data_IF_278640666092
#
_entry.id   IF_278640666092
#
_cell.length_a   1.000
_cell.length_b   1.000
_cell.length_c   1.000
_cell.angle_alpha   90.00
_cell.angle_beta   90.00
_cell.angle_gamma   90.00
#
_symmetry.space_group_name_H-M   'P 1'
#
loop_
_entity.id
_entity.type
_entity.pdbx_description
1 polymer ?
2 polymer ?
3 non-polymer ?
4 non-polymer ?
5 water ?
#
# COMPACT_ATOMS: atom_id res chain seq x y z
N UNK A 1 15.89 -3.67 -22.12
CA UNK A 1 16.20 -2.43 -21.42
C UNK A 1 15.90 -1.20 -22.28
N UNK A 2 14.69 -0.63 -22.13
CA UNK A 2 14.32 0.62 -22.77
C UNK A 2 13.29 1.34 -21.91
N UNK A 3 13.14 2.63 -22.15
CA UNK A 3 12.27 3.49 -21.36
C UNK A 3 11.17 4.10 -22.22
N UNK A 4 10.77 3.38 -23.26
CA UNK A 4 9.77 3.85 -24.22
C UNK A 4 8.40 3.31 -23.82
N UNK A 5 7.41 4.20 -23.76
CA UNK A 5 6.02 3.81 -23.60
C UNK A 5 5.39 3.61 -24.96
N UNK A 6 4.51 2.61 -25.07
CA UNK A 6 3.76 2.38 -26.31
C UNK A 6 2.88 3.58 -26.61
N UNK A 7 2.49 3.69 -27.88
CA UNK A 7 1.55 4.73 -28.30
C UNK A 7 0.31 4.74 -27.42
N UNK A 8 -0.22 3.54 -27.13
CA UNK A 8 -1.43 3.41 -26.31
C UNK A 8 -1.18 3.88 -24.88
N UNK A 9 0.01 3.61 -24.34
CA UNK A 9 0.31 4.05 -22.97
C UNK A 9 0.45 5.56 -22.90
N UNK A 10 1.20 6.16 -23.83
CA UNK A 10 1.27 7.63 -23.88
C UNK A 10 -0.11 8.25 -23.96
N UNK A 11 -1.02 7.62 -24.71
CA UNK A 11 -2.35 8.19 -24.89
C UNK A 11 -3.17 8.11 -23.60
N UNK A 12 -3.12 6.96 -22.93
CA UNK A 12 -3.75 6.85 -21.62
C UNK A 12 -3.15 7.85 -20.63
N UNK A 13 -1.83 8.07 -20.70
CA UNK A 13 -1.18 9.02 -19.81
C UNK A 13 -1.68 10.44 -20.05
N UNK A 14 -1.76 10.86 -21.31
CA UNK A 14 -2.26 12.22 -21.54
C UNK A 14 -3.75 12.31 -21.26
N UNK A 15 -4.45 11.18 -21.31
CA UNK A 15 -5.86 11.16 -20.92
C UNK A 15 -6.02 11.39 -19.41
N UNK A 16 -5.14 10.77 -18.60
CA UNK A 16 -5.10 11.06 -17.17
C UNK A 16 -4.73 12.52 -16.88
N UNK A 17 -3.74 13.05 -17.60
CA UNK A 17 -3.38 14.46 -17.42
C UNK A 17 -4.53 15.39 -17.77
N UNK A 18 -5.33 15.04 -18.78
CA UNK A 18 -6.41 15.94 -19.15
C UNK A 18 -7.57 15.83 -18.18
N UNK A 19 -7.70 14.69 -17.52
CA UNK A 19 -8.85 14.46 -16.65
C UNK A 19 -8.77 15.28 -15.37
N UNK A 20 -7.57 15.66 -14.94
CA UNK A 20 -7.41 16.34 -13.66
C UNK A 20 -8.31 17.55 -13.46
N UNK A 21 -8.47 18.40 -14.50
CA UNK A 21 -9.23 19.63 -14.27
C UNK A 21 -10.74 19.46 -14.43
N UNK A 22 -11.22 18.28 -14.84
CA UNK A 22 -12.65 18.01 -14.76
C UNK A 22 -13.15 17.83 -13.32
N UNK A 23 -12.25 17.82 -12.34
CA UNK A 23 -12.67 17.76 -10.95
C UNK A 23 -12.70 19.17 -10.35
N UNK A 32 -17.96 17.86 3.18
CA UNK A 32 -17.40 16.58 3.61
C UNK A 32 -16.81 15.75 2.48
N UNK A 33 -17.17 14.47 2.43
CA UNK A 33 -16.51 13.56 1.50
C UNK A 33 -16.88 13.87 0.06
N UNK A 34 -15.93 14.17 -0.81
CA UNK A 34 -16.28 14.49 -2.21
C UNK A 34 -16.77 13.30 -3.01
N UNK A 35 -18.00 12.89 -2.72
CA UNK A 35 -18.59 11.75 -3.42
C UNK A 35 -18.71 12.01 -4.94
N UNK A 36 -18.93 13.26 -5.37
CA UNK A 36 -19.06 13.49 -6.79
C UNK A 36 -17.74 13.27 -7.52
N UNK A 37 -16.64 13.78 -6.97
CA UNK A 37 -15.34 13.56 -7.61
C UNK A 37 -14.98 12.07 -7.59
N UNK A 38 -15.30 11.37 -6.51
CA UNK A 38 -15.05 9.93 -6.43
C UNK A 38 -15.79 9.18 -7.53
N UNK A 39 -17.08 9.48 -7.74
CA UNK A 39 -17.83 8.84 -8.83
C UNK A 39 -17.24 9.19 -10.19
N UNK A 40 -16.82 10.44 -10.39
CA UNK A 40 -16.17 10.82 -11.63
C UNK A 40 -14.90 10.02 -11.87
N UNK A 41 -14.15 9.74 -10.80
CA UNK A 41 -12.98 8.88 -10.95
C UNK A 41 -13.39 7.46 -11.37
N UNK A 42 -14.46 6.94 -10.77
CA UNK A 42 -14.97 5.65 -11.19
C UNK A 42 -15.30 5.61 -12.67
N UNK A 43 -15.98 6.65 -13.16
CA UNK A 43 -16.33 6.72 -14.58
C UNK A 43 -15.08 6.77 -15.46
N UNK A 44 -14.06 7.52 -15.03
CA UNK A 44 -12.80 7.55 -15.75
C UNK A 44 -12.16 6.16 -15.81
N UNK A 45 -12.32 5.34 -14.77
CA UNK A 45 -11.83 3.98 -14.81
C UNK A 45 -10.81 3.70 -13.73
N UNK A 46 -10.71 4.62 -12.75
CA UNK A 46 -9.61 4.61 -11.78
C UNK A 46 -9.64 3.36 -10.90
N UNK A 47 -10.80 2.98 -10.38
CA UNK A 47 -10.85 1.78 -9.57
C UNK A 47 -10.86 0.50 -10.39
N UNK A 48 -11.05 0.60 -11.70
CA UNK A 48 -11.07 -0.55 -12.58
C UNK A 48 -9.76 -0.87 -13.24
N UNK A 49 -8.73 -0.04 -13.06
CA UNK A 49 -7.48 -0.18 -13.83
C UNK A 49 -6.87 -1.57 -13.81
N UNK A 50 -6.65 -2.21 -12.65
CA UNK A 50 -6.06 -3.55 -12.67
C UNK A 50 -7.06 -4.70 -12.65
N UNK A 51 -8.36 -4.42 -12.78
CA UNK A 51 -9.38 -5.47 -12.70
C UNK A 51 -9.62 -6.07 -14.09
N UNK A 52 -9.69 -7.40 -14.21
CA UNK A 52 -9.99 -8.02 -15.50
C UNK A 52 -11.47 -7.88 -15.87
N UNK A 53 -11.73 -7.89 -17.19
CA UNK A 53 -13.10 -7.83 -17.68
C UNK A 53 -13.93 -9.01 -17.20
N UNK A 54 -13.30 -10.16 -16.94
CA UNK A 54 -13.98 -11.32 -16.40
C UNK A 54 -14.79 -10.99 -15.14
N UNK A 55 -14.35 -10.01 -14.35
CA UNK A 55 -15.03 -9.70 -13.10
C UNK A 55 -15.68 -8.33 -13.07
N UNK A 56 -15.53 -7.52 -14.11
CA UNK A 56 -16.23 -6.24 -14.16
C UNK A 56 -16.28 -5.78 -15.60
N UNK A 57 -17.47 -5.48 -16.11
CA UNK A 57 -17.61 -5.05 -17.49
C UNK A 57 -16.84 -3.76 -17.77
N UNK A 58 -16.53 -2.98 -16.73
CA UNK A 58 -15.72 -1.78 -16.86
C UNK A 58 -14.32 -1.95 -16.26
N UNK A 59 -13.88 -3.20 -16.10
CA UNK A 59 -12.51 -3.45 -15.74
C UNK A 59 -11.61 -3.35 -16.95
N UNK A 60 -10.38 -2.91 -16.71
CA UNK A 60 -9.43 -2.60 -17.77
C UNK A 60 -8.40 -3.69 -18.00
N UNK A 61 -8.14 -4.54 -17.00
CA UNK A 61 -7.15 -5.59 -17.14
C UNK A 61 -5.78 -5.12 -17.55
N UNK A 62 -5.37 -3.93 -17.10
CA UNK A 62 -4.08 -3.37 -17.44
C UNK A 62 -2.95 -4.05 -16.68
N UNK A 63 -1.74 -4.02 -17.25
CA UNK A 63 -0.60 -4.49 -16.48
C UNK A 63 -0.12 -3.39 -15.53
N UNK A 64 0.81 -3.76 -14.65
CA UNK A 64 1.16 -2.89 -13.53
C UNK A 64 1.74 -1.57 -14.04
N UNK A 65 2.53 -1.61 -15.11
CA UNK A 65 3.15 -0.39 -15.62
C UNK A 65 2.11 0.58 -16.17
N UNK A 66 1.19 0.09 -17.02
CA UNK A 66 0.13 0.95 -17.52
C UNK A 66 -0.72 1.49 -16.38
N UNK A 67 -0.98 0.65 -15.38
CA UNK A 67 -1.70 1.09 -14.20
C UNK A 67 -1.01 2.27 -13.54
N UNK A 68 0.24 2.05 -13.09
CA UNK A 68 0.91 3.08 -12.30
C UNK A 68 1.15 4.34 -13.12
N UNK A 69 1.34 4.19 -14.44
CA UNK A 69 1.58 5.35 -15.27
C UNK A 69 0.33 6.23 -15.35
N UNK A 70 -0.84 5.60 -15.44
CA UNK A 70 -2.10 6.35 -15.39
C UNK A 70 -2.28 7.00 -14.03
N UNK A 71 -1.98 6.25 -12.96
CA UNK A 71 -2.09 6.81 -11.61
C UNK A 71 -1.14 7.98 -11.45
N UNK A 72 0.08 7.84 -11.97
CA UNK A 72 1.03 8.95 -11.95
C UNK A 72 0.45 10.18 -12.65
N UNK A 73 -0.29 9.97 -13.74
CA UNK A 73 -0.88 11.09 -14.44
C UNK A 73 -2.00 11.72 -13.65
N UNK A 74 -2.77 10.91 -12.94
CA UNK A 74 -3.81 11.46 -12.08
C UNK A 74 -3.21 12.24 -10.92
N UNK A 75 -2.13 11.73 -10.31
CA UNK A 75 -1.48 12.46 -9.25
C UNK A 75 -0.93 13.79 -9.71
N UNK A 76 -0.51 13.89 -10.99
CA UNK A 76 0.00 15.15 -11.47
C UNK A 76 -1.11 16.17 -11.71
N UNK A 77 -2.27 15.76 -12.21
CA UNK A 77 -3.29 16.70 -12.63
C UNK A 77 -4.40 16.92 -11.62
N UNK A 78 -4.61 16.02 -10.65
CA UNK A 78 -5.65 16.19 -9.65
C UNK A 78 -5.05 16.81 -8.40
N UNK A 79 -5.57 17.98 -7.99
CA UNK A 79 -5.04 18.61 -6.78
C UNK A 79 -5.46 17.87 -5.51
N UNK A 80 -6.59 17.15 -5.51
CA UNK A 80 -7.02 16.44 -4.31
C UNK A 80 -6.27 15.11 -4.23
N UNK A 81 -5.05 15.18 -3.69
CA UNK A 81 -4.25 13.98 -3.47
C UNK A 81 -4.93 13.03 -2.48
N UNK A 82 -5.61 13.57 -1.48
CA UNK A 82 -6.25 12.71 -0.51
C UNK A 82 -7.29 11.82 -1.17
N UNK A 83 -8.01 12.38 -2.14
CA UNK A 83 -9.02 11.60 -2.86
C UNK A 83 -8.39 10.47 -3.66
N UNK A 84 -7.29 10.75 -4.37
CA UNK A 84 -6.57 9.69 -5.07
C UNK A 84 -6.08 8.62 -4.09
N UNK A 85 -5.65 9.06 -2.90
CA UNK A 85 -5.14 8.14 -1.88
C UNK A 85 -6.23 7.22 -1.39
N UNK A 86 -7.42 7.79 -1.11
CA UNK A 86 -8.58 6.99 -0.74
C UNK A 86 -8.91 5.95 -1.80
N UNK A 87 -8.99 6.38 -3.06
CA UNK A 87 -9.34 5.45 -4.12
C UNK A 87 -8.33 4.35 -4.27
N UNK A 88 -7.05 4.63 -3.95
CA UNK A 88 -6.00 3.64 -4.15
C UNK A 88 -5.91 2.66 -3.00
N UNK A 89 -6.19 3.11 -1.77
CA UNK A 89 -6.39 2.14 -0.69
C UNK A 89 -7.49 1.14 -1.08
N UNK A 90 -8.63 1.67 -1.54
CA UNK A 90 -9.78 0.86 -1.92
C UNK A 90 -9.40 -0.17 -2.99
N UNK A 91 -8.71 0.27 -4.04
CA UNK A 91 -8.35 -0.63 -5.13
C UNK A 91 -7.22 -1.59 -4.78
N UNK A 92 -6.17 -1.12 -4.11
CA UNK A 92 -5.00 -1.96 -3.98
C UNK A 92 -4.88 -2.65 -2.64
N UNK A 93 -5.46 -2.12 -1.57
CA UNK A 93 -5.47 -2.85 -0.30
C UNK A 93 -6.69 -3.73 -0.13
N UNK A 94 -7.72 -3.54 -0.95
CA UNK A 94 -8.98 -4.26 -0.81
C UNK A 94 -9.38 -5.01 -2.08
N UNK A 95 -9.54 -4.30 -3.21
CA UNK A 95 -9.95 -4.98 -4.43
C UNK A 95 -8.97 -6.07 -4.82
N UNK A 96 -7.66 -5.78 -4.73
CA UNK A 96 -6.68 -6.76 -5.20
C UNK A 96 -6.65 -8.01 -4.32
N UNK A 97 -6.54 -7.94 -2.99
CA UNK A 97 -6.65 -9.19 -2.22
C UNK A 97 -7.95 -9.94 -2.46
N UNK A 98 -9.01 -9.26 -2.86
CA UNK A 98 -10.24 -9.95 -3.22
C UNK A 98 -10.07 -10.67 -4.56
N UNK A 99 -9.49 -9.99 -5.54
CA UNK A 99 -9.23 -10.61 -6.83
C UNK A 99 -8.31 -11.83 -6.67
N UNK A 100 -7.31 -11.73 -5.81
CA UNK A 100 -6.24 -12.72 -5.76
C UNK A 100 -6.49 -13.86 -4.78
N UNK A 101 -7.42 -13.72 -3.85
CA UNK A 101 -7.60 -14.76 -2.85
C UNK A 101 -9.07 -14.97 -2.49
N UNK A 102 -9.99 -14.36 -3.21
CA UNK A 102 -11.41 -14.60 -2.98
C UNK A 102 -11.94 -15.77 -3.80
N UNK A 103 -12.94 -16.44 -3.23
CA UNK A 103 -13.68 -17.45 -3.98
C UNK A 103 -14.23 -16.85 -5.26
N UNK A 104 -14.54 -17.71 -6.22
CA UNK A 104 -15.10 -17.24 -7.48
C UNK A 104 -16.45 -16.55 -7.27
N UNK A 105 -17.26 -17.02 -6.32
CA UNK A 105 -18.55 -16.37 -6.13
C UNK A 105 -18.38 -15.00 -5.45
N UNK A 106 -17.50 -14.92 -4.44
CA UNK A 106 -17.23 -13.64 -3.79
C UNK A 106 -16.65 -12.62 -4.78
N UNK A 107 -15.81 -13.08 -5.71
CA UNK A 107 -15.29 -12.20 -6.74
C UNK A 107 -16.41 -11.65 -7.64
N UNK A 108 -17.32 -12.51 -8.07
CA UNK A 108 -18.40 -12.00 -8.91
C UNK A 108 -19.39 -11.17 -8.11
N UNK A 109 -19.51 -11.46 -6.81
CA UNK A 109 -20.38 -10.68 -5.95
C UNK A 109 -19.82 -9.27 -5.70
N UNK A 110 -18.56 -9.19 -5.27
CA UNK A 110 -18.02 -7.94 -4.74
C UNK A 110 -17.46 -7.01 -5.82
N UNK A 111 -16.72 -7.55 -6.79
CA UNK A 111 -15.87 -6.75 -7.68
C UNK A 111 -16.59 -5.81 -8.64
N UNK A 112 -17.74 -6.18 -9.23
CA UNK A 112 -18.35 -5.25 -10.19
C UNK A 112 -18.64 -3.87 -9.62
N UNK A 113 -19.07 -3.79 -8.35
CA UNK A 113 -19.30 -2.48 -7.73
C UNK A 113 -18.00 -1.85 -7.23
N UNK A 114 -17.08 -2.67 -6.72
CA UNK A 114 -15.78 -2.18 -6.33
C UNK A 114 -15.07 -1.52 -7.52
N UNK A 115 -15.24 -2.09 -8.71
CA UNK A 115 -14.54 -1.59 -9.89
C UNK A 115 -15.10 -0.28 -10.40
N UNK A 116 -16.14 0.25 -9.76
CA UNK A 116 -16.95 1.29 -10.38
C UNK A 116 -17.00 2.57 -9.52
N UNK A 119 -19.82 1.14 -4.72
CA UNK A 119 -19.42 0.59 -3.43
C UNK A 119 -17.94 0.75 -3.10
N UNK A 120 -17.65 0.96 -1.81
CA UNK A 120 -16.34 1.37 -1.34
C UNK A 120 -15.81 0.36 -0.33
N UNK A 121 -14.49 0.13 -0.35
CA UNK A 121 -13.83 -0.82 0.53
C UNK A 121 -12.71 -0.17 1.32
N UNK A 122 -12.48 -0.71 2.50
CA UNK A 122 -11.51 -0.20 3.46
C UNK A 122 -10.71 -1.35 4.03
N UNK A 123 -9.39 -1.15 4.16
CA UNK A 123 -8.47 -2.15 4.71
C UNK A 123 -8.22 -1.88 6.20
N UNK A 124 -8.43 -2.88 7.03
CA UNK A 124 -8.38 -2.69 8.49
C UNK A 124 -7.48 -3.75 9.12
N UNK A 125 -6.28 -3.35 9.55
CA UNK A 125 -5.36 -4.25 10.25
C UNK A 125 -4.80 -3.59 11.51
N UNK A 126 -4.53 -2.29 11.44
CA UNK A 126 -3.93 -1.59 12.57
C UNK A 126 -4.85 -1.58 13.80
N UNK A 127 -4.23 -1.66 14.98
CA UNK A 127 -4.95 -1.69 16.25
C UNK A 127 -4.29 -0.71 17.21
N UNK A 128 -4.85 -0.64 18.43
CA UNK A 128 -4.26 0.24 19.43
C UNK A 128 -2.82 -0.15 19.75
N UNK A 129 -2.52 -1.45 19.75
CA UNK A 129 -1.20 -1.94 20.11
C UNK A 129 -0.48 -2.63 18.97
N UNK A 130 -1.00 -2.52 17.75
CA UNK A 130 -0.39 -3.14 16.58
C UNK A 130 -0.36 -2.09 15.47
N UNK A 131 0.84 -1.67 15.08
CA UNK A 131 1.02 -0.74 13.99
C UNK A 131 2.10 -1.24 13.06
N UNK A 132 3.35 -0.89 13.36
CA UNK A 132 4.47 -1.46 12.62
C UNK A 132 4.59 -2.96 12.82
N UNK A 133 4.15 -3.49 13.98
CA UNK A 133 4.17 -4.92 14.26
C UNK A 133 2.73 -5.45 14.21
N UNK A 134 2.47 -6.31 13.23
CA UNK A 134 1.13 -6.85 13.00
C UNK A 134 1.17 -8.36 13.27
N UNK A 135 2.08 -8.77 14.16
CA UNK A 135 2.32 -10.17 14.46
C UNK A 135 1.39 -10.71 15.53
N UNK A 136 0.88 -9.84 16.38
CA UNK A 136 0.03 -10.21 17.51
C UNK A 136 -1.19 -9.28 17.45
N UNK A 137 -2.18 -9.65 16.64
CA UNK A 137 -3.41 -8.88 16.50
C UNK A 137 -4.41 -9.27 17.59
N UNK A 138 -4.95 -8.27 18.27
CA UNK A 138 -5.95 -8.50 19.32
C UNK A 138 -7.34 -8.77 18.77
N UNK A 139 -7.55 -8.54 17.47
CA UNK A 139 -8.83 -8.84 16.85
C UNK A 139 -8.90 -10.33 16.56
N UNK A 140 -9.94 -10.97 17.09
CA UNK A 140 -10.08 -12.41 17.05
C UNK A 140 -11.24 -12.80 16.12
N UNK A 141 -11.14 -13.99 15.53
CA UNK A 141 -12.24 -14.57 14.76
C UNK A 141 -12.41 -16.03 15.16
N UNK A 142 -13.40 -16.32 15.99
CA UNK A 142 -13.73 -17.70 16.36
C UNK A 142 -14.71 -18.27 15.35
N UNK A 143 -14.40 -19.45 14.82
CA UNK A 143 -15.37 -20.12 13.95
C UNK A 143 -16.47 -20.79 14.77
N UNK A 144 -17.71 -20.64 14.29
CA UNK A 144 -18.87 -21.34 14.84
C UNK A 144 -19.68 -21.85 13.64
N UNK A 145 -19.74 -23.15 13.50
CA UNK A 145 -20.45 -23.74 12.38
C UNK A 145 -19.96 -23.21 11.05
N UNK A 146 -20.87 -22.57 10.32
CA UNK A 146 -20.60 -22.03 8.99
C UNK A 146 -20.27 -20.55 9.01
N UNK A 147 -19.90 -20.02 10.17
CA UNK A 147 -19.79 -18.59 10.38
C UNK A 147 -18.56 -18.31 11.23
N UNK A 148 -18.06 -17.09 11.11
CA UNK A 148 -17.00 -16.60 11.97
C UNK A 148 -17.53 -15.42 12.78
N UNK A 149 -17.06 -15.32 14.02
CA UNK A 149 -17.47 -14.28 14.94
C UNK A 149 -16.25 -13.40 15.19
N UNK A 150 -16.32 -12.14 14.73
CA UNK A 150 -15.20 -11.21 14.82
C UNK A 150 -15.33 -10.29 16.04
N UNK A 151 -14.21 -10.09 16.75
CA UNK A 151 -14.20 -9.17 17.89
C UNK A 151 -12.90 -8.39 17.95
N UNK A 152 -13.00 -7.07 18.09
CA UNK A 152 -11.87 -6.20 18.32
C UNK A 152 -12.01 -4.88 17.58
N UNK A 153 -11.22 -3.90 18.00
CA UNK A 153 -11.18 -2.59 17.35
C UNK A 153 -10.03 -2.47 16.37
N UNK A 154 -10.30 -1.80 15.25
CA UNK A 154 -9.27 -1.36 14.31
C UNK A 154 -9.13 0.15 14.41
N UNK A 155 -7.90 0.64 14.57
CA UNK A 155 -7.73 2.01 15.05
C UNK A 155 -7.55 3.08 13.95
N UNK A 156 -7.02 2.75 12.76
CA UNK A 156 -6.81 3.76 11.70
C UNK A 156 -7.28 3.22 10.35
N UNK A 157 -8.59 3.21 10.11
CA UNK A 157 -9.15 2.67 8.87
C UNK A 157 -9.40 3.80 7.88
N UNK A 158 -8.58 3.88 6.83
CA UNK A 158 -8.88 4.78 5.73
C UNK A 158 -10.20 4.34 5.10
N UNK A 159 -11.03 5.30 4.74
CA UNK A 159 -12.34 5.03 4.17
C UNK A 159 -13.29 4.39 5.18
N UNK A 160 -12.96 4.41 6.47
CA UNK A 160 -13.81 3.78 7.46
C UNK A 160 -15.24 4.26 7.42
N UNK A 161 -15.45 5.57 7.41
CA UNK A 161 -16.82 6.05 7.52
C UNK A 161 -17.61 5.83 6.23
N UNK A 162 -16.94 5.71 5.09
CA UNK A 162 -17.64 5.58 3.83
C UNK A 162 -17.65 4.15 3.31
N UNK A 163 -17.11 3.21 4.08
CA UNK A 163 -16.88 1.87 3.59
C UNK A 163 -18.16 1.06 3.54
N UNK A 164 -18.35 0.34 2.44
CA UNK A 164 -19.37 -0.68 2.36
C UNK A 164 -18.86 -2.06 2.78
N UNK A 165 -17.55 -2.30 2.66
CA UNK A 165 -16.88 -3.52 3.06
C UNK A 165 -15.56 -3.20 3.75
N UNK A 166 -15.23 -3.99 4.75
CA UNK A 166 -13.93 -3.94 5.40
C UNK A 166 -13.16 -5.24 5.14
N UNK A 167 -11.91 -5.12 4.72
CA UNK A 167 -11.00 -6.27 4.67
C UNK A 167 -10.31 -6.32 6.02
N UNK A 168 -10.73 -7.25 6.86
CA UNK A 168 -10.31 -7.28 8.25
C UNK A 168 -9.34 -8.43 8.41
N UNK A 169 -8.29 -8.21 9.20
CA UNK A 169 -7.31 -9.23 9.51
C UNK A 169 -7.43 -9.53 10.99
N UNK A 170 -7.66 -10.80 11.33
CA UNK A 170 -7.93 -11.19 12.70
C UNK A 170 -7.12 -12.43 13.04
N UNK A 171 -6.93 -12.63 14.34
CA UNK A 171 -6.25 -13.82 14.84
C UNK A 171 -7.25 -14.97 14.94
N UNK A 172 -6.97 -16.06 14.26
CA UNK A 172 -7.84 -17.23 14.36
C UNK A 172 -7.24 -18.33 15.23
N UNK A 173 -5.95 -18.25 15.55
CA UNK A 173 -5.21 -19.32 16.19
C UNK A 173 -3.90 -18.77 16.74
N UNK A 174 -3.91 -18.29 17.99
CA UNK A 174 -2.75 -17.62 18.55
C UNK A 174 -1.50 -18.50 18.56
N UNK A 175 -1.66 -19.82 18.52
CA UNK A 175 -0.53 -20.72 18.59
C UNK A 175 0.24 -20.88 17.30
N UNK A 176 -0.39 -20.59 16.19
CA UNK A 176 0.27 -20.66 14.90
C UNK A 176 0.99 -19.36 14.52
N UNK A 177 1.01 -18.37 15.42
CA UNK A 177 1.70 -17.11 15.26
C UNK A 177 1.54 -16.40 13.93
N UNK A 178 2.67 -16.15 13.26
CA UNK A 178 2.67 -15.54 11.94
C UNK A 178 1.68 -16.20 10.99
N UNK A 179 1.30 -17.45 11.26
CA UNK A 179 0.33 -18.15 10.41
C UNK A 179 -1.02 -18.36 11.09
N UNK A 180 -1.29 -17.65 12.21
CA UNK A 180 -2.54 -17.79 12.94
C UNK A 180 -3.57 -16.71 12.69
N UNK A 181 -3.58 -16.16 11.47
CA UNK A 181 -4.35 -14.97 11.16
C UNK A 181 -5.11 -15.20 9.85
N UNK A 182 -6.36 -14.74 9.81
CA UNK A 182 -7.18 -14.90 8.61
C UNK A 182 -7.69 -13.53 8.17
N UNK A 183 -7.92 -13.38 6.87
CA UNK A 183 -8.41 -12.15 6.27
C UNK A 183 -9.87 -12.32 5.89
N UNK A 184 -10.72 -11.37 6.31
CA UNK A 184 -12.14 -11.43 6.03
C UNK A 184 -12.61 -10.20 5.27
N UNK A 185 -13.71 -10.36 4.53
CA UNK A 185 -14.44 -9.23 3.97
C UNK A 185 -15.70 -9.05 4.81
N UNK A 186 -15.70 -8.05 5.70
CA UNK A 186 -16.83 -7.77 6.56
C UNK A 186 -17.71 -6.74 5.88
N UNK A 187 -18.92 -7.08 5.44
CA UNK A 187 -19.80 -6.04 4.92
C UNK A 187 -20.13 -5.06 6.03
N UNK A 188 -20.07 -3.77 5.70
CA UNK A 188 -20.90 -2.80 6.40
C UNK A 188 -22.33 -3.30 6.31
N UNK A 189 -23.06 -3.19 7.41
CA UNK A 189 -24.45 -3.68 7.58
C UNK A 189 -24.42 -5.01 8.32
N UNK A 190 -23.25 -5.55 8.54
CA UNK A 190 -23.12 -6.62 9.52
C UNK A 190 -23.32 -6.02 10.90
N UNK A 191 -24.37 -6.41 11.62
CA UNK A 191 -24.58 -5.88 12.98
C UNK A 191 -23.33 -5.97 13.84
N UNK A 192 -23.20 -5.04 14.77
CA UNK A 192 -22.07 -5.01 15.68
C UNK A 192 -20.94 -4.09 15.27
N UNK A 193 -20.95 -3.58 14.03
CA UNK A 193 -20.00 -2.58 13.58
C UNK A 193 -20.42 -1.18 14.04
N UNK A 194 -19.54 -0.49 14.77
CA UNK A 194 -19.67 0.95 14.97
C UNK A 194 -18.40 1.66 14.50
N UNK A 195 -18.57 2.89 14.02
CA UNK A 195 -17.50 3.68 13.42
C UNK A 195 -17.42 5.04 14.09
N UNK A 196 -16.19 5.46 14.47
CA UNK A 196 -15.99 6.81 14.96
C UNK A 196 -16.04 7.87 13.86
N UNK A 197 -16.18 9.12 14.29
CA UNK A 197 -16.11 10.25 13.37
C UNK A 197 -14.73 10.34 12.71
N UNK A 198 -14.70 10.84 11.48
CA UNK A 198 -13.44 11.12 10.79
C UNK A 198 -12.46 11.84 11.72
N UNK A 199 -11.25 11.32 11.82
CA UNK A 199 -10.20 11.97 12.60
C UNK A 199 -9.79 13.29 11.95
N UNK A 200 -9.57 14.32 12.77
CA UNK A 200 -8.89 15.52 12.32
C UNK A 200 -7.39 15.24 12.22
N UNK A 201 -6.81 15.43 11.03
CA UNK A 201 -5.41 15.07 10.85
C UNK A 201 -4.70 16.12 10.01
N UNK A 202 -3.37 15.94 9.94
CA UNK A 202 -2.52 16.96 9.35
C UNK A 202 -2.86 17.21 7.88
N UNK A 203 -3.05 16.15 7.11
CA UNK A 203 -3.28 16.25 5.68
C UNK A 203 -4.35 15.28 5.21
N UNK A 204 -4.56 15.27 3.90
CA UNK A 204 -5.38 14.26 3.23
C UNK A 204 -6.85 14.29 3.67
N UNK A 205 -7.42 15.50 3.76
CA UNK A 205 -8.77 15.62 4.35
C UNK A 205 -9.80 14.77 3.61
N UNK A 206 -9.63 14.56 2.30
CA UNK A 206 -10.62 13.82 1.52
C UNK A 206 -10.54 12.32 1.70
N UNK A 207 -9.53 11.80 2.39
CA UNK A 207 -9.51 10.37 2.69
C UNK A 207 -9.91 10.19 4.15
N UNK A 208 -11.13 9.74 4.44
CA UNK A 208 -11.54 9.59 5.84
C UNK A 208 -10.65 8.59 6.57
N UNK A 209 -10.41 8.85 7.85
CA UNK A 209 -9.66 7.93 8.70
C UNK A 209 -10.47 7.72 9.96
N UNK A 210 -10.78 6.46 10.28
CA UNK A 210 -11.72 6.18 11.35
C UNK A 210 -11.26 5.02 12.20
N UNK A 211 -11.67 5.08 13.45
CA UNK A 211 -11.73 3.91 14.30
C UNK A 211 -12.96 3.10 13.96
N UNK A 212 -12.80 1.78 13.84
CA UNK A 212 -13.91 0.85 13.64
C UNK A 212 -13.86 -0.21 14.74
N UNK A 213 -14.99 -0.41 15.43
CA UNK A 213 -15.08 -1.49 16.39
C UNK A 213 -15.99 -2.59 15.84
N UNK A 214 -15.59 -3.84 16.09
CA UNK A 214 -16.36 -5.02 15.71
C UNK A 214 -16.79 -5.74 16.99
N UNK A 215 -18.09 -5.71 17.27
CA UNK A 215 -18.65 -6.23 18.53
C UNK A 215 -19.53 -7.45 18.19
N UNK A 216 -18.91 -8.64 18.17
CA UNK A 216 -19.57 -9.91 17.86
C UNK A 216 -20.17 -9.92 16.46
N UNK A 217 -19.33 -9.64 15.48
CA UNK A 217 -19.78 -9.62 14.09
C UNK A 217 -19.73 -11.04 13.56
N UNK A 218 -20.88 -11.53 13.13
CA UNK A 218 -21.06 -12.87 12.62
C UNK A 218 -21.10 -12.78 11.11
N UNK A 219 -20.14 -13.41 10.45
CA UNK A 219 -20.07 -13.37 9.00
C UNK A 219 -19.88 -14.79 8.50
N UNK A 220 -20.47 -15.05 7.34
CA UNK A 220 -20.50 -16.39 6.78
C UNK A 220 -19.11 -16.81 6.31
N UNK A 221 -18.83 -18.13 6.40
CA UNK A 221 -17.55 -18.68 5.96
C UNK A 221 -17.12 -18.10 4.62
N UNK A 222 -18.06 -17.87 3.70
CA UNK A 222 -17.73 -17.49 2.33
C UNK A 222 -17.17 -16.08 2.24
N UNK A 223 -17.20 -15.29 3.31
CA UNK A 223 -16.58 -13.97 3.29
C UNK A 223 -15.08 -14.01 3.60
N UNK A 224 -14.57 -15.12 4.14
CA UNK A 224 -13.15 -15.24 4.39
C UNK A 224 -12.37 -15.22 3.08
N UNK A 225 -11.25 -14.51 3.10
CA UNK A 225 -10.28 -14.47 2.01
C UNK A 225 -9.26 -15.58 2.21
N UNK A 226 -9.14 -16.47 1.21
CA UNK A 226 -8.20 -17.57 1.28
C UNK A 226 -8.37 -18.53 2.45
N UNK A 227 -7.43 -19.45 2.60
CA UNK A 227 -7.49 -20.41 3.68
C UNK A 227 -7.32 -19.71 5.03
N UNK A 228 -7.93 -20.28 6.06
CA UNK A 228 -7.67 -19.80 7.41
C UNK A 228 -6.16 -19.88 7.69
N UNK A 229 -5.65 -18.88 8.41
CA UNK A 229 -4.23 -18.81 8.72
C UNK A 229 -3.35 -18.17 7.64
N UNK A 230 -3.90 -17.83 6.48
CA UNK A 230 -3.19 -17.21 5.38
C UNK A 230 -3.13 -15.68 5.49
N UNK A 231 -3.77 -15.08 6.50
CA UNK A 231 -4.01 -13.65 6.48
C UNK A 231 -2.75 -12.82 6.42
N UNK A 232 -1.74 -13.18 7.21
CA UNK A 232 -0.51 -12.39 7.26
C UNK A 232 0.16 -12.30 5.89
N UNK A 233 0.10 -13.37 5.11
CA UNK A 233 0.68 -13.33 3.77
C UNK A 233 -0.25 -12.70 2.75
N UNK A 234 -1.56 -12.84 2.94
CA UNK A 234 -2.49 -12.05 2.14
C UNK A 234 -2.25 -10.57 2.38
N UNK A 235 -2.00 -10.19 3.64
CA UNK A 235 -1.70 -8.79 3.92
C UNK A 235 -0.41 -8.36 3.22
N UNK A 236 0.67 -9.12 3.40
CA UNK A 236 1.91 -8.78 2.71
C UNK A 236 1.68 -8.64 1.21
N UNK A 237 0.82 -9.47 0.64
CA UNK A 237 0.56 -9.37 -0.79
C UNK A 237 -0.24 -8.11 -1.15
N UNK A 238 -1.10 -7.64 -0.26
CA UNK A 238 -1.81 -6.41 -0.56
C UNK A 238 -0.90 -5.20 -0.35
N UNK A 239 -0.02 -5.25 0.65
CA UNK A 239 0.97 -4.19 0.82
C UNK A 239 1.92 -4.13 -0.36
N UNK A 240 2.18 -5.26 -1.02
CA UNK A 240 2.97 -5.19 -2.24
C UNK A 240 2.24 -4.41 -3.32
N UNK A 241 0.92 -4.47 -3.34
CA UNK A 241 0.16 -3.67 -4.29
C UNK A 241 0.10 -2.20 -3.87
N UNK A 242 -0.25 -1.95 -2.59
CA UNK A 242 -0.39 -0.58 -2.11
C UNK A 242 0.95 0.15 -2.14
N UNK A 243 2.02 -0.47 -1.65
CA UNK A 243 3.31 0.21 -1.61
C UNK A 243 3.85 0.46 -3.01
N UNK A 244 3.51 -0.39 -3.97
CA UNK A 244 3.99 -0.17 -5.33
C UNK A 244 3.15 0.87 -6.06
N UNK A 245 1.82 0.66 -6.10
CA UNK A 245 0.98 1.39 -7.02
C UNK A 245 0.41 2.68 -6.43
N UNK A 246 0.10 2.68 -5.13
CA UNK A 246 -0.49 3.89 -4.54
C UNK A 246 0.48 5.05 -4.62
N UNK A 247 1.77 4.80 -4.41
CA UNK A 247 2.76 5.87 -4.33
C UNK A 247 3.08 6.48 -5.69
N UNK A 248 2.57 5.89 -6.79
CA UNK A 248 2.57 6.55 -8.08
C UNK A 248 1.92 7.93 -8.00
N UNK A 249 0.89 8.07 -7.16
CA UNK A 249 0.25 9.37 -6.94
C UNK A 249 1.30 10.43 -6.62
N UNK A 250 2.22 10.08 -5.73
CA UNK A 250 3.13 11.07 -5.17
C UNK A 250 4.22 11.44 -6.15
N UNK A 251 4.56 10.56 -7.08
CA UNK A 251 5.45 10.95 -8.16
C UNK A 251 4.77 11.98 -9.05
N UNK A 252 3.49 11.76 -9.37
CA UNK A 252 2.74 12.76 -10.11
C UNK A 252 2.67 14.10 -9.40
N UNK A 253 2.42 14.07 -8.08
CA UNK A 253 2.33 15.30 -7.32
C UNK A 253 3.67 16.03 -7.25
N UNK A 254 4.78 15.28 -7.19
CA UNK A 254 6.08 15.93 -7.16
C UNK A 254 6.37 16.65 -8.46
N UNK A 255 5.93 16.09 -9.59
CA UNK A 255 6.15 16.75 -10.87
C UNK A 255 5.40 18.08 -10.91
N UNK A 256 4.13 18.08 -10.50
CA UNK A 256 3.41 19.34 -10.36
C UNK A 256 4.17 20.30 -9.43
N UNK A 257 4.60 19.83 -8.25
CA UNK A 257 5.40 20.65 -7.35
C UNK A 257 6.60 21.27 -8.09
N UNK A 258 7.39 20.43 -8.75
CA UNK A 258 8.55 20.91 -9.48
C UNK A 258 8.14 21.92 -10.56
N UNK A 259 7.09 21.60 -11.32
CA UNK A 259 6.63 22.53 -12.35
C UNK A 259 6.28 23.89 -11.77
N UNK A 260 5.56 23.92 -10.65
CA UNK A 260 5.23 25.19 -10.01
C UNK A 260 6.46 25.91 -9.46
N UNK A 261 7.49 25.19 -9.02
CA UNK A 261 8.68 25.88 -8.55
C UNK A 261 9.51 26.44 -9.69
N UNK A 262 9.54 25.75 -10.84
CA UNK A 262 10.22 26.28 -12.01
C UNK A 262 9.51 27.53 -12.49
N UNK A 263 8.19 27.45 -12.64
CA UNK A 263 7.41 28.59 -13.10
C UNK A 263 7.55 29.77 -12.14
N UNK A 264 7.49 29.50 -10.83
CA UNK A 264 7.59 30.58 -9.86
C UNK A 264 8.98 31.21 -9.87
N UNK A 265 10.03 30.38 -9.88
CA UNK A 265 11.37 30.92 -9.78
C UNK A 265 11.76 31.73 -11.01
N UNK A 266 11.12 31.43 -12.16
CA UNK A 266 11.38 32.18 -13.39
C UNK A 266 10.57 33.46 -13.50
N UNK A 267 9.56 33.65 -12.65
CA UNK A 267 8.71 34.82 -12.62
C UNK A 267 8.95 35.73 -11.41
N UNK A 268 9.17 35.17 -10.23
CA UNK A 268 9.29 35.98 -9.04
C UNK A 268 10.61 36.72 -9.03
N UNK A 269 10.56 38.03 -8.78
CA UNK A 269 11.76 38.85 -8.82
C UNK A 269 12.03 39.48 -7.47
N UNK A 270 13.32 39.56 -7.15
CA UNK A 270 13.81 40.21 -5.95
C UNK A 270 15.05 40.97 -6.39
N UNK A 271 14.96 42.29 -6.46
CA UNK A 271 16.07 43.11 -6.94
C UNK A 271 16.18 43.16 -8.45
N UNK A 272 15.05 43.26 -9.15
CA UNK A 272 14.99 43.21 -10.62
C UNK A 272 15.90 42.14 -11.21
N UNK A 273 15.91 41.00 -10.53
CA UNK A 273 16.47 39.74 -10.98
C UNK A 273 15.48 38.66 -10.55
N UNK A 274 15.29 37.64 -11.38
CA UNK A 274 14.44 36.53 -10.96
C UNK A 274 15.19 35.61 -10.01
N UNK A 275 14.44 35.06 -9.05
CA UNK A 275 15.07 34.35 -7.94
C UNK A 275 15.79 33.10 -8.40
N UNK A 276 15.40 32.55 -9.54
CA UNK A 276 16.17 31.45 -10.15
C UNK A 276 17.63 31.83 -10.43
N UNK A 277 17.97 33.10 -10.46
CA UNK A 277 19.37 33.46 -10.65
C UNK A 277 20.21 33.24 -9.40
N UNK A 278 19.56 33.06 -8.24
CA UNK A 278 20.26 32.64 -7.03
C UNK A 278 20.42 31.12 -7.02
N UNK A 279 21.65 30.66 -6.81
CA UNK A 279 21.87 29.22 -6.77
C UNK A 279 21.27 28.57 -5.53
N UNK A 280 21.03 29.32 -4.44
CA UNK A 280 20.31 28.72 -3.31
C UNK A 280 18.91 28.26 -3.73
N UNK A 281 18.26 29.01 -4.62
CA UNK A 281 16.96 28.61 -5.16
C UNK A 281 17.15 27.55 -6.25
N UNK A 282 17.95 27.87 -7.27
CA UNK A 282 17.93 27.04 -8.49
C UNK A 282 18.51 25.67 -8.21
N UNK A 283 19.59 25.60 -7.44
CA UNK A 283 20.19 24.29 -7.14
C UNK A 283 19.30 23.51 -6.20
N UNK A 284 18.47 24.20 -5.41
CA UNK A 284 17.44 23.51 -4.64
C UNK A 284 16.44 22.85 -5.58
N UNK A 285 16.01 23.58 -6.64
CA UNK A 285 15.08 23.02 -7.61
C UNK A 285 15.74 21.92 -8.43
N UNK A 286 17.03 22.06 -8.73
CA UNK A 286 17.74 20.97 -9.40
C UNK A 286 17.62 19.68 -8.59
N UNK A 287 17.85 19.77 -7.27
CA UNK A 287 17.79 18.58 -6.42
C UNK A 287 16.38 18.02 -6.32
N UNK A 288 15.36 18.87 -6.44
CA UNK A 288 14.01 18.35 -6.58
C UNK A 288 13.87 17.49 -7.83
N UNK A 289 14.43 17.94 -8.96
CA UNK A 289 14.35 17.17 -10.18
C UNK A 289 15.18 15.89 -10.15
N UNK A 290 16.31 15.91 -9.44
CA UNK A 290 17.11 14.70 -9.37
C UNK A 290 16.38 13.64 -8.54
N UNK A 291 15.94 14.01 -7.34
CA UNK A 291 15.17 13.08 -6.51
C UNK A 291 13.91 12.58 -7.23
N UNK A 292 13.21 13.47 -7.97
CA UNK A 292 12.03 13.05 -8.72
C UNK A 292 12.39 12.00 -9.77
N UNK A 293 13.40 12.27 -10.60
CA UNK A 293 13.75 11.30 -11.62
C UNK A 293 14.21 9.99 -11.00
N UNK A 294 15.00 10.07 -9.92
CA UNK A 294 15.33 8.88 -9.16
C UNK A 294 14.08 8.16 -8.70
N UNK A 295 13.12 8.88 -8.11
CA UNK A 295 11.95 8.23 -7.52
C UNK A 295 11.07 7.65 -8.61
N UNK A 296 10.88 8.39 -9.70
CA UNK A 296 10.09 7.89 -10.81
C UNK A 296 10.72 6.62 -11.38
N UNK A 297 12.04 6.63 -11.57
CA UNK A 297 12.71 5.46 -12.15
C UNK A 297 12.59 4.25 -11.24
N UNK A 298 12.75 4.44 -9.92
CA UNK A 298 12.57 3.34 -8.96
C UNK A 298 11.14 2.85 -8.93
N UNK A 299 10.19 3.76 -9.17
CA UNK A 299 8.79 3.36 -9.26
C UNK A 299 8.59 2.44 -10.45
N UNK A 300 9.00 2.89 -11.65
CA UNK A 300 8.88 2.09 -12.85
C UNK A 300 9.58 0.75 -12.68
N UNK A 301 10.81 0.78 -12.17
CA UNK A 301 11.55 -0.47 -11.99
C UNK A 301 10.78 -1.45 -11.08
N UNK A 302 10.19 -0.96 -9.99
CA UNK A 302 9.46 -1.85 -9.09
C UNK A 302 8.23 -2.45 -9.76
N UNK A 303 7.51 -1.65 -10.57
CA UNK A 303 6.32 -2.15 -11.23
C UNK A 303 6.68 -3.20 -12.28
N UNK A 304 7.77 -2.98 -13.02
CA UNK A 304 8.23 -3.97 -13.98
C UNK A 304 8.60 -5.28 -13.30
N UNK A 305 9.40 -5.23 -12.23
CA UNK A 305 9.77 -6.47 -11.55
C UNK A 305 8.54 -7.21 -11.04
N UNK A 306 7.50 -6.47 -10.64
CA UNK A 306 6.31 -7.12 -10.10
C UNK A 306 5.59 -7.96 -11.16
N UNK A 307 5.70 -7.59 -12.43
CA UNK A 307 5.16 -8.33 -13.56
C UNK A 307 6.06 -9.48 -14.02
N UNK A 308 7.13 -9.81 -13.29
CA UNK A 308 8.22 -10.61 -13.81
C UNK A 308 8.41 -11.95 -13.12
N UNK A 309 7.71 -12.23 -12.04
CA UNK A 309 7.87 -13.46 -11.28
C UNK A 309 9.31 -13.62 -10.77
N UNK A 310 9.69 -12.69 -9.91
CA UNK A 310 10.81 -12.82 -8.99
C UNK A 310 10.35 -12.18 -7.70
N UNK A 311 11.15 -12.29 -6.65
CA UNK A 311 10.88 -11.51 -5.45
C UNK A 311 11.11 -10.04 -5.77
N UNK A 312 10.05 -9.23 -5.67
CA UNK A 312 10.14 -7.81 -5.97
C UNK A 312 9.97 -6.95 -4.73
N UNK A 313 10.07 -7.55 -3.54
CA UNK A 313 9.80 -6.79 -2.33
C UNK A 313 10.86 -5.70 -2.11
N UNK A 314 12.12 -6.01 -2.41
CA UNK A 314 13.20 -5.04 -2.22
C UNK A 314 13.01 -3.82 -3.10
N UNK A 315 12.70 -4.02 -4.39
CA UNK A 315 12.44 -2.89 -5.26
C UNK A 315 11.19 -2.13 -4.84
N UNK A 316 10.20 -2.81 -4.28
CA UNK A 316 8.97 -2.11 -3.89
C UNK A 316 9.22 -1.31 -2.63
N UNK A 317 9.90 -1.90 -1.64
CA UNK A 317 10.21 -1.13 -0.45
C UNK A 317 11.09 0.06 -0.78
N UNK A 318 12.08 -0.13 -1.68
CA UNK A 318 12.93 0.98 -2.06
C UNK A 318 12.10 2.10 -2.68
N UNK A 319 11.21 1.75 -3.60
CA UNK A 319 10.41 2.77 -4.30
C UNK A 319 9.53 3.55 -3.32
N UNK A 320 8.87 2.84 -2.41
CA UNK A 320 8.00 3.53 -1.45
C UNK A 320 8.81 4.47 -0.59
N UNK A 321 9.95 4.00 -0.10
CA UNK A 321 10.88 4.85 0.65
C UNK A 321 11.29 6.08 -0.14
N UNK A 322 11.96 5.86 -1.27
CA UNK A 322 12.45 6.96 -2.10
C UNK A 322 11.34 7.94 -2.43
N UNK A 323 10.17 7.44 -2.83
CA UNK A 323 9.09 8.34 -3.25
C UNK A 323 8.55 9.14 -2.07
N UNK A 324 8.27 8.46 -0.97
CA UNK A 324 7.66 9.13 0.17
C UNK A 324 8.63 10.14 0.79
N UNK A 325 9.89 9.77 0.95
CA UNK A 325 10.85 10.72 1.47
C UNK A 325 11.09 11.88 0.50
N UNK A 326 11.07 11.62 -0.81
CA UNK A 326 11.22 12.71 -1.75
C UNK A 326 10.03 13.65 -1.66
N UNK A 327 8.86 13.09 -1.40
CA UNK A 327 7.65 13.88 -1.32
C UNK A 327 7.72 14.84 -0.14
N UNK A 328 8.24 14.38 1.01
CA UNK A 328 8.43 15.24 2.16
C UNK A 328 9.40 16.38 1.81
N UNK A 329 10.56 16.04 1.25
CA UNK A 329 11.51 17.06 0.84
C UNK A 329 10.91 17.99 -0.21
N UNK A 330 10.15 17.42 -1.15
CA UNK A 330 9.49 18.23 -2.17
C UNK A 330 8.56 19.27 -1.53
N UNK A 331 7.82 18.86 -0.49
CA UNK A 331 6.87 19.77 0.13
C UNK A 331 7.53 20.86 0.94
N UNK A 332 8.64 20.54 1.61
CA UNK A 332 9.42 21.57 2.29
C UNK A 332 9.99 22.55 1.27
N UNK A 333 10.71 22.02 0.27
CA UNK A 333 11.36 22.86 -0.75
C UNK A 333 10.34 23.71 -1.51
N UNK A 334 9.18 23.14 -1.86
CA UNK A 334 8.16 23.93 -2.53
C UNK A 334 7.81 25.17 -1.73
N UNK A 335 7.71 25.03 -0.41
CA UNK A 335 7.38 26.17 0.42
C UNK A 335 8.56 27.13 0.48
N UNK A 336 9.78 26.59 0.62
CA UNK A 336 10.95 27.45 0.67
C UNK A 336 11.05 28.31 -0.60
N UNK A 337 10.78 27.71 -1.77
CA UNK A 337 10.89 28.44 -3.03
C UNK A 337 9.87 29.56 -3.10
N UNK A 338 8.64 29.31 -2.64
CA UNK A 338 7.54 30.28 -2.76
C UNK A 338 7.53 31.33 -1.65
N UNK A 339 8.38 31.21 -0.62
CA UNK A 339 8.39 32.13 0.52
C UNK A 339 7.07 32.15 1.27
N UNK A 340 6.72 33.34 1.79
CA UNK A 340 5.46 33.49 2.50
C UNK A 340 4.28 33.01 1.67
N UNK A 341 4.37 33.17 0.36
CA UNK A 341 3.25 32.77 -0.47
C UNK A 341 2.98 31.28 -0.31
N UNK A 342 4.03 30.48 -0.14
CA UNK A 342 3.86 29.05 -0.01
C UNK A 342 3.38 28.63 1.36
N UNK A 343 3.55 29.49 2.36
CA UNK A 343 3.07 29.22 3.71
C UNK A 343 1.58 29.53 3.84
N UNK A 344 1.09 30.45 3.03
CA UNK A 344 -0.33 30.79 2.97
C UNK A 344 -1.10 29.70 2.25
N UNK A 345 -2.35 29.52 2.68
CA UNK A 345 -3.21 28.50 2.10
C UNK A 345 -3.58 28.82 0.66
N UNK A 346 -3.86 30.10 0.36
CA UNK A 346 -4.21 30.41 -1.03
C UNK A 346 -3.03 30.13 -1.97
N UNK A 347 -1.80 30.24 -1.47
CA UNK A 347 -0.63 29.83 -2.22
C UNK A 347 -0.79 28.52 -2.96
N UNK A 348 -1.61 27.62 -2.41
CA UNK A 348 -1.94 26.32 -3.03
C UNK A 348 -0.71 25.41 -3.12
N UNK A 349 0.10 25.39 -2.05
CA UNK A 349 1.42 24.78 -2.10
C UNK A 349 1.67 23.96 -0.83
N UNK A 350 1.15 24.42 0.31
CA UNK A 350 1.49 23.73 1.53
C UNK A 350 0.74 22.40 1.71
N UNK A 351 -0.11 22.00 0.77
CA UNK A 351 -0.75 20.69 0.87
C UNK A 351 0.23 19.55 0.64
N UNK A 352 1.31 19.78 -0.12
CA UNK A 352 2.26 18.71 -0.37
C UNK A 352 2.88 18.21 0.93
N UNK A 353 3.47 19.11 1.72
CA UNK A 353 4.11 18.67 2.96
C UNK A 353 3.08 18.04 3.88
N UNK A 354 1.85 18.53 3.85
CA UNK A 354 0.86 17.99 4.75
C UNK A 354 0.48 16.57 4.37
N UNK A 355 0.45 16.27 3.08
CA UNK A 355 0.10 14.94 2.63
C UNK A 355 1.32 14.04 2.68
N UNK A 356 2.49 14.60 2.41
CA UNK A 356 3.69 13.80 2.29
C UNK A 356 4.05 13.17 3.62
N UNK A 357 3.82 13.90 4.72
CA UNK A 357 4.13 13.36 6.04
C UNK A 357 3.25 12.16 6.36
N UNK A 358 2.03 12.09 5.81
CA UNK A 358 1.29 10.85 5.89
C UNK A 358 2.00 9.72 5.17
N UNK A 359 2.59 10.03 4.01
CA UNK A 359 3.08 9.00 3.11
C UNK A 359 4.30 8.26 3.64
N UNK A 360 5.01 8.83 4.61
CA UNK A 360 6.12 8.12 5.24
C UNK A 360 5.65 7.28 6.43
N UNK A 361 4.34 7.24 6.68
CA UNK A 361 3.77 6.44 7.75
C UNK A 361 2.98 5.25 7.20
N UNK A 362 1.95 5.50 6.39
CA UNK A 362 1.09 4.41 5.98
C UNK A 362 1.78 3.54 4.94
N UNK A 363 1.22 2.35 4.75
CA UNK A 363 1.89 1.26 4.06
C UNK A 363 3.20 0.89 4.75
N UNK A 364 3.36 1.27 6.01
CA UNK A 364 4.56 0.96 6.75
C UNK A 364 5.56 2.09 6.71
N UNK A 365 5.98 2.54 7.89
CA UNK A 365 6.86 3.68 7.99
C UNK A 365 8.18 3.46 7.24
N UNK A 366 8.91 4.58 7.05
CA UNK A 366 10.21 4.50 6.40
C UNK A 366 11.14 3.53 7.13
N UNK A 367 11.11 3.53 8.46
CA UNK A 367 11.89 2.56 9.23
C UNK A 367 11.57 1.13 8.82
N UNK A 368 10.28 0.81 8.63
CA UNK A 368 9.89 -0.57 8.33
C UNK A 368 10.27 -0.96 6.90
N UNK A 369 10.15 -0.04 5.94
CA UNK A 369 10.66 -0.33 4.60
C UNK A 369 12.15 -0.70 4.64
N UNK A 370 12.94 0.02 5.43
CA UNK A 370 14.36 -0.31 5.49
C UNK A 370 14.59 -1.70 6.09
N UNK A 371 13.80 -2.06 7.10
CA UNK A 371 13.85 -3.42 7.63
C UNK A 371 13.62 -4.45 6.54
N UNK A 372 12.61 -4.22 5.69
CA UNK A 372 12.38 -5.09 4.54
C UNK A 372 13.58 -5.08 3.60
N UNK A 373 14.08 -3.90 3.24
CA UNK A 373 15.23 -3.80 2.35
C UNK A 373 16.40 -4.60 2.91
N UNK A 374 16.76 -4.33 4.17
CA UNK A 374 17.83 -5.09 4.83
C UNK A 374 17.62 -6.59 4.67
N UNK A 375 16.41 -7.06 4.99
CA UNK A 375 16.07 -8.46 4.87
C UNK A 375 16.38 -9.00 3.48
N UNK A 376 15.82 -8.34 2.45
CA UNK A 376 16.01 -8.81 1.08
C UNK A 376 17.45 -8.66 0.61
N UNK A 377 18.26 -7.87 1.29
CA UNK A 377 19.67 -7.77 0.94
C UNK A 377 20.49 -8.91 1.53
N UNK A 378 19.95 -9.60 2.53
CA UNK A 378 20.64 -10.69 3.19
C UNK A 378 21.10 -10.38 4.59
N UNK A 379 20.86 -9.16 5.08
CA UNK A 379 21.34 -8.82 6.40
C UNK A 379 20.62 -9.62 7.47
N UNK A 380 21.40 -10.29 8.31
CA UNK A 380 20.85 -10.95 9.47
C UNK A 380 20.67 -9.90 10.58
N UNK B 6 20.41 -28.35 10.26
CA UNK B 6 19.74 -27.06 10.43
C UNK B 6 20.10 -26.45 11.81
N UNK B 7 21.40 -26.20 11.99
CA UNK B 7 21.87 -25.19 12.95
C UNK B 7 21.84 -23.81 12.32
N UNK B 8 21.46 -23.74 11.04
CA UNK B 8 21.15 -22.48 10.37
C UNK B 8 20.14 -21.67 11.18
N UNK B 9 19.08 -22.31 11.66
CA UNK B 9 18.07 -21.59 12.43
C UNK B 9 18.67 -21.01 13.69
N UNK B 10 19.65 -21.70 14.27
CA UNK B 10 20.25 -21.24 15.53
C UNK B 10 21.25 -20.11 15.31
N UNK B 11 22.09 -20.22 14.28
CA UNK B 11 23.07 -19.16 14.02
C UNK B 11 22.47 -18.01 13.22
N UNK B 12 21.98 -18.28 12.02
CA UNK B 12 21.50 -17.21 11.14
C UNK B 12 20.25 -16.53 11.71
N UNK B 13 19.28 -17.29 12.18
CA UNK B 13 18.04 -16.65 12.62
C UNK B 13 18.03 -16.27 14.09
N UNK B 14 18.83 -16.92 14.92
CA UNK B 14 18.76 -16.69 16.36
C UNK B 14 20.06 -16.18 16.96
N UNK B 15 21.21 -16.45 16.33
CA UNK B 15 22.51 -15.90 16.74
C UNK B 15 22.82 -16.39 18.16
N UNK B 21 17.59 -25.21 21.45
CA UNK B 21 16.78 -25.49 20.28
C UNK B 21 16.98 -26.93 19.81
N UNK B 22 15.88 -27.56 19.37
CA UNK B 22 15.93 -28.90 18.82
C UNK B 22 14.82 -29.04 17.78
N UNK B 23 14.53 -30.28 17.39
CA UNK B 23 13.51 -30.56 16.39
C UNK B 23 12.08 -30.44 16.93
N UNK B 24 11.91 -30.21 18.23
CA UNK B 24 10.59 -30.09 18.83
C UNK B 24 10.29 -28.70 19.35
N UNK B 25 11.25 -27.79 19.26
CA UNK B 25 10.96 -26.40 19.61
C UNK B 25 9.90 -25.86 18.64
N UNK B 26 8.81 -25.30 19.16
CA UNK B 26 7.72 -24.81 18.28
C UNK B 26 8.06 -23.48 17.61
N UNK B 27 8.36 -23.55 16.32
CA UNK B 27 8.87 -22.38 15.59
C UNK B 27 7.83 -21.26 15.51
N UNK B 28 6.60 -21.59 15.11
CA UNK B 28 5.56 -20.57 14.99
C UNK B 28 5.09 -20.09 16.36
N UNK B 29 4.89 -21.00 17.31
CA UNK B 29 4.28 -20.60 18.58
C UNK B 29 5.17 -19.63 19.35
N UNK B 30 6.49 -19.82 19.30
CA UNK B 30 7.37 -18.98 20.10
C UNK B 30 8.00 -17.84 19.30
N UNK B 31 7.65 -17.70 18.02
CA UNK B 31 7.99 -16.53 17.25
C UNK B 31 9.24 -16.62 16.40
N UNK B 32 9.85 -17.80 16.31
CA UNK B 32 11.13 -17.92 15.60
C UNK B 32 10.95 -17.68 14.11
N UNK B 33 9.89 -18.22 13.51
CA UNK B 33 9.58 -17.88 12.12
C UNK B 33 8.47 -16.85 12.08
N UNK B 34 8.84 -15.68 11.60
CA UNK B 34 7.93 -14.62 11.25
C UNK B 34 8.09 -14.30 9.78
N UNK B 35 7.56 -13.15 9.44
CA UNK B 35 7.64 -12.58 8.11
C UNK B 35 9.04 -12.42 7.62
N UNK B 36 9.97 -11.95 8.45
CA UNK B 36 11.32 -11.78 7.90
C UNK B 36 12.09 -13.10 7.89
N UNK B 37 12.13 -13.79 9.04
CA UNK B 37 12.86 -15.06 9.15
C UNK B 37 12.43 -16.06 8.09
N UNK B 38 11.15 -16.05 7.73
CA UNK B 38 10.67 -16.95 6.69
C UNK B 38 11.43 -16.76 5.39
N UNK B 39 11.64 -15.50 5.00
CA UNK B 39 12.38 -15.19 3.77
C UNK B 39 13.79 -15.77 3.82
N UNK B 40 14.48 -15.58 4.95
CA UNK B 40 15.81 -16.13 5.08
C UNK B 40 15.79 -17.65 5.00
N UNK B 41 14.78 -18.27 5.64
CA UNK B 41 14.66 -19.72 5.61
C UNK B 41 14.34 -20.23 4.22
N UNK B 42 13.33 -19.65 3.56
CA UNK B 42 13.00 -20.11 2.23
C UNK B 42 14.18 -19.98 1.29
N UNK B 43 15.01 -18.94 1.50
CA UNK B 43 16.20 -18.77 0.67
C UNK B 43 17.21 -19.88 0.94
N UNK B 44 17.45 -20.19 2.22
CA UNK B 44 18.37 -21.25 2.57
C UNK B 44 17.88 -22.60 2.05
N UNK B 45 16.56 -22.82 2.07
CA UNK B 45 15.99 -24.05 1.54
C UNK B 45 16.17 -24.14 0.03
N UNK B 46 16.32 -23.01 -0.66
CA UNK B 46 16.54 -23.09 -2.09
C UNK B 46 18.00 -23.36 -2.44
N UNK B 47 18.94 -22.81 -1.66
CA UNK B 47 20.34 -23.00 -2.00
C UNK B 47 20.84 -24.37 -1.54
N UNK B 48 20.58 -24.72 -0.28
CA UNK B 48 21.14 -25.95 0.28
C UNK B 48 20.45 -27.20 -0.28
N UNK B 49 19.12 -27.22 -0.36
CA UNK B 49 18.38 -28.41 -0.74
C UNK B 49 17.69 -28.30 -2.10
N UNK B 50 17.84 -27.19 -2.81
CA UNK B 50 17.26 -27.02 -4.14
C UNK B 50 15.75 -26.96 -4.20
N UNK B 51 15.06 -26.93 -3.06
CA UNK B 51 13.60 -26.97 -3.01
C UNK B 51 13.07 -25.54 -2.89
N UNK B 52 12.06 -25.21 -3.69
CA UNK B 52 11.39 -23.92 -3.65
C UNK B 52 9.95 -24.14 -3.21
N UNK B 53 9.73 -24.07 -1.90
CA UNK B 53 8.46 -24.35 -1.25
C UNK B 53 7.32 -23.53 -1.84
N UNK B 54 6.36 -24.16 -2.51
CA UNK B 54 5.25 -23.41 -3.10
C UNK B 54 4.39 -22.76 -2.03
N UNK B 55 3.60 -21.76 -2.48
CA UNK B 55 2.83 -20.95 -1.55
C UNK B 55 1.82 -21.79 -0.77
N UNK B 56 1.15 -22.72 -1.45
CA UNK B 56 0.06 -23.46 -0.84
C UNK B 56 0.51 -24.20 0.42
N UNK B 57 1.78 -24.60 0.49
CA UNK B 57 2.23 -25.48 1.55
C UNK B 57 2.91 -24.74 2.70
N UNK B 58 3.03 -23.42 2.63
CA UNK B 58 3.34 -22.64 3.83
C UNK B 58 2.10 -22.69 4.74
N UNK B 59 2.18 -23.43 5.83
CA UNK B 59 1.03 -23.64 6.71
C UNK B 59 1.55 -24.10 8.06
N UNK B 60 0.71 -24.07 9.11
CA UNK B 60 1.20 -24.40 10.47
C UNK B 60 1.50 -25.87 10.71
N UNK B 61 0.93 -26.77 9.91
CA UNK B 61 1.30 -28.19 9.94
C UNK B 61 2.78 -28.37 9.63
N UNK B 62 3.18 -27.94 8.43
CA UNK B 62 4.54 -28.18 7.97
C UNK B 62 5.57 -27.34 8.72
N UNK B 63 5.21 -26.15 9.17
CA UNK B 63 6.15 -25.26 9.84
C UNK B 63 5.95 -25.27 11.34
N UNK B 64 5.31 -26.31 11.87
CA UNK B 64 5.17 -26.45 13.31
C UNK B 64 6.53 -26.48 13.99
N UNK B 65 7.49 -27.21 13.43
CA UNK B 65 8.83 -27.30 13.97
C UNK B 65 9.77 -27.83 12.88
N UNK B 66 11.04 -28.01 13.27
CA UNK B 66 12.09 -28.40 12.33
C UNK B 66 11.79 -29.78 11.74
N UNK B 67 11.31 -30.70 12.59
CA UNK B 67 11.01 -32.05 12.15
C UNK B 67 9.93 -32.05 11.08
N UNK B 68 8.78 -31.41 11.36
CA UNK B 68 7.73 -31.29 10.36
C UNK B 68 8.22 -30.54 9.14
N UNK B 69 9.05 -29.51 9.34
CA UNK B 69 9.57 -28.74 8.22
C UNK B 69 10.47 -29.60 7.34
N UNK B 70 11.46 -30.26 7.95
CA UNK B 70 12.32 -31.20 7.22
C UNK B 70 11.49 -32.23 6.45
N UNK B 71 10.42 -32.74 7.08
CA UNK B 71 9.51 -33.65 6.40
C UNK B 71 9.12 -33.11 5.04
N UNK B 72 8.55 -31.90 5.01
CA UNK B 72 8.06 -31.32 3.74
C UNK B 72 9.19 -31.11 2.74
N UNK B 73 10.39 -30.78 3.20
CA UNK B 73 11.52 -30.66 2.29
C UNK B 73 11.80 -31.99 1.61
#
# INVERSE_FOLDING_TARGET
MNFEWTHEQAELFEHALRFGKELSAPLQEDNGFPRDNWNALGDFGYFGLPIPEKYAKDGSGFDILTTIKIIEGLGQSCTDTGLLFAGAAHTFACSMPILEHGSETLKHQLLPDLATGRKIAANAISEASAGSDISNLATTAQKEGDYYVLNGGKSYVTNGSIADYYVVYATTNKKHGYLGQTAFVVPRNTPGISVGNDYHKLGLRSAPLNQVFFDNCTIHKDYALGREGQGARIFAASMDWERCCLFAIFVGAMQRDLNQCIEYANTRMQGDKTISRFQAVSHRIADMGVRLESARLMLYYAAWQKSQDVDNTKAVAMSKLAISEAFVQSGIDSIRVHGALGYLDEGRVNNSIKDALGSVLFSGTSDIQRELICNRLGLL
MIEKLIHFINNDLLEGAADDLDQNTPLLELGILDSLSMVLLLAHIDQQYGVKIPEHEINPEHFENVATLAALINQLS
#
